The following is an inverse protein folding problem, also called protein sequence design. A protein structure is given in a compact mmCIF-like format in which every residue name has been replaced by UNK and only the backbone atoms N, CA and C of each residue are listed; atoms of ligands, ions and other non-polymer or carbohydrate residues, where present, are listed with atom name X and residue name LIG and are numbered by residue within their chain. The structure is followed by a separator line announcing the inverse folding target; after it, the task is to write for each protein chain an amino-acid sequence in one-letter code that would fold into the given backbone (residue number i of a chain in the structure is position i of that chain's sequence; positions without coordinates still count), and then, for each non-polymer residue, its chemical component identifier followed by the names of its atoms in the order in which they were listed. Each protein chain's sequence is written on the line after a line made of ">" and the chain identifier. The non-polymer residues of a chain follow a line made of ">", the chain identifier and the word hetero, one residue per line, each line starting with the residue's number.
data_IF_928644806991
#
_entry.id   IF_928644806991
#
_cell.length_a   1.000
_cell.length_b   1.000
_cell.length_c   1.000
_cell.angle_alpha   90.00
_cell.angle_beta   90.00
_cell.angle_gamma   90.00
#
_symmetry.space_group_name_H-M   'P 1'
#
loop_
_entity.id
_entity.type
_entity.pdbx_description
1 polymer ?
#
# COMPACT_ATOMS: atom_id res chain seq x y z
N UNK A 1 -6.67 18.56 -10.54
CA UNK A 1 -6.66 17.65 -9.24
C UNK A 1 -7.36 15.93 -9.34
N UNK A 2 -8.94 16.12 -9.84
CA UNK A 2 -9.13 15.29 -10.64
C UNK A 2 -8.77 14.14 -11.79
N UNK A 3 -8.59 15.00 -12.65
CA UNK A 3 -7.34 14.69 -13.66
C UNK A 3 -5.84 13.60 -13.54
N UNK A 4 -5.49 14.44 -12.30
CA UNK A 4 -4.12 14.31 -11.89
C UNK A 4 -4.01 12.71 -11.38
N UNK A 5 -5.38 12.75 -10.52
CA UNK A 5 -6.28 11.47 -9.53
C UNK A 5 -6.32 10.65 -10.60
N UNK A 6 -6.94 10.73 -11.63
CA UNK A 6 -7.65 9.64 -12.73
C UNK A 6 -6.05 9.16 -13.41
N UNK A 7 -5.28 10.16 -14.03
CA UNK A 7 -4.06 9.60 -14.32
C UNK A 7 -3.13 8.43 -13.32
N UNK A 8 -2.98 9.33 -12.22
CA UNK A 8 -2.23 8.59 -10.93
C UNK A 8 -3.08 7.09 -10.83
N UNK A 9 -4.55 6.81 -10.78
CA UNK A 9 -5.36 6.20 -10.63
C UNK A 9 -4.99 4.84 -12.24
N UNK A 10 -5.34 4.97 -13.20
CA UNK A 10 -4.97 4.63 -14.40
C UNK A 10 -3.56 3.84 -14.69
N UNK A 11 -2.27 4.62 -14.06
CA UNK A 11 -0.89 3.95 -13.99
C UNK A 11 -0.76 3.58 -12.65
N UNK A 12 -1.69 3.20 -11.68
CA UNK A 12 -1.66 2.55 -10.41
C UNK A 12 -2.38 1.18 -10.93
N UNK A 13 -3.71 1.25 -11.73
CA UNK A 13 -4.20 0.33 -12.00
C UNK A 13 -3.35 -0.75 -13.37
N UNK A 14 -2.74 0.25 -13.80
CA UNK A 14 -1.76 -0.75 -14.95
C UNK A 14 -0.85 -1.57 -13.96
N UNK A 15 0.14 -0.75 -12.85
CA UNK A 15 0.66 -1.23 -11.83
C UNK A 15 0.07 -2.49 -10.84
N UNK A 16 -1.08 -2.24 -10.53
CA UNK A 16 -1.53 -3.66 -10.10
C UNK A 16 -1.91 -4.61 -10.05
N UNK A 17 -1.03 -5.64 -9.93
CA UNK A 17 -0.92 -7.01 -10.08
C UNK A 17 -2.18 -7.57 -9.48
N UNK A 18 -2.56 -8.80 -9.74
CA UNK A 18 -3.59 -9.21 -9.15
C UNK A 18 -3.74 -9.77 -7.45
N UNK A 19 -2.29 -9.28 -6.79
CA UNK A 19 -1.68 -9.83 -5.71
C UNK A 19 -1.46 -8.35 -4.48
N UNK A 20 -1.06 -7.61 -5.68
CA UNK A 20 -1.21 -6.37 -4.46
C UNK A 20 -2.00 -4.71 -5.70
N UNK A 21 -3.17 -4.92 -4.58
CA UNK A 21 -3.67 -3.57 -5.03
C UNK A 21 -3.57 -2.24 -4.52
N UNK A 22 -2.60 -1.74 -5.28
CA UNK A 22 -1.94 0.05 -4.96
C UNK A 22 -2.87 0.75 -5.06
N UNK A 23 -4.31 0.31 -5.74
CA UNK A 23 -5.22 1.20 -5.70
C UNK A 23 -6.27 1.66 -4.28
N UNK A 24 -6.07 0.23 -3.58
CA UNK A 24 -6.70 0.63 -2.78
C UNK A 24 -6.16 1.55 -1.03
N UNK A 25 -4.68 1.55 -1.58
CA UNK A 25 -3.57 2.54 -0.47
C UNK A 25 -3.39 3.85 -1.24
N UNK A 26 -3.66 4.33 -2.39
CA UNK A 26 -3.92 5.27 -2.98
C UNK A 26 -5.51 5.76 -2.45
N UNK A 27 -6.10 4.83 -2.24
CA UNK A 27 -7.84 5.90 -2.12
C UNK A 27 -7.95 6.10 -0.84
N UNK A 28 -6.71 5.15 -0.02
CA UNK A 28 -7.08 5.70 1.78
C UNK A 28 -6.18 6.97 1.63
N UNK A 29 -4.60 6.57 1.18
CA UNK A 29 -4.33 8.12 1.37
C UNK A 29 -4.73 9.41 0.84
N UNK A 30 -5.28 8.99 -0.92
CA UNK A 30 -6.10 10.70 -0.90
C UNK A 30 -7.51 10.77 0.36
N UNK A 31 -8.40 9.71 0.56
CA UNK A 31 -9.44 10.02 1.89
C UNK A 31 -8.32 11.07 3.07
N UNK A 32 -7.06 10.06 3.25
CA UNK A 32 -6.44 10.75 4.63
C UNK A 32 -5.67 12.43 3.97
N UNK A 33 -5.52 12.51 3.20
CA UNK A 33 -5.11 13.83 2.94
C UNK A 33 -5.76 15.26 2.48
N UNK A 34 -6.91 14.60 1.34
CA UNK A 34 -7.75 15.07 0.78
C UNK A 34 -8.92 15.87 1.62
N UNK A 35 -8.82 17.27 1.61
CA UNK A 35 -10.38 17.81 2.95
C UNK A 35 -11.45 17.21 2.50
N UNK A 36 -12.33 17.15 3.19
CA UNK A 36 -13.76 16.14 3.24
C UNK A 36 -14.65 16.87 1.60
N UNK A 37 -14.42 18.30 1.15
CA UNK A 37 -14.59 19.11 0.33
C UNK A 37 -14.43 18.24 -1.18
N UNK A 38 -13.13 17.65 -1.08
CA UNK A 38 -12.86 16.74 -2.51
C UNK A 38 -13.22 15.17 -3.03
N UNK A 39 -13.85 15.04 -1.63
CA UNK A 39 -14.41 13.83 -1.74
C UNK A 39 -15.29 13.08 -3.12
N UNK A 40 -15.84 13.82 -2.87
CA UNK A 40 -17.08 13.73 -3.91
C UNK A 40 -16.61 13.86 -5.21
N UNK A 41 -15.43 14.61 -6.05
CA UNK A 41 -14.89 14.86 -6.72
C UNK A 41 -14.24 13.58 -7.00
N UNK A 42 -13.59 12.43 -6.31
CA UNK A 42 -13.04 11.05 -6.09
C UNK A 42 -13.45 9.99 -6.33
N UNK A 43 -14.96 9.99 -6.23
CA UNK A 43 -16.04 9.15 -6.35
C UNK A 43 -16.52 9.16 -7.63
N UNK A 44 -16.73 10.39 -8.37
CA UNK A 44 -16.81 10.89 -9.76
C UNK A 44 -16.08 10.27 -10.71
N UNK A 45 -15.28 10.56 -9.91
CA UNK A 45 -13.37 10.09 -11.13
C UNK A 45 -13.40 8.87 -10.75
N UNK A 46 -13.70 7.41 -9.71
CA UNK A 46 -13.87 5.94 -10.07
C UNK A 46 -15.27 5.79 -10.50
N UNK A 47 -16.02 6.16 -10.78
CA UNK A 47 -17.77 5.51 -11.33
C UNK A 47 -17.66 5.83 -12.70
N UNK A 48 -16.95 6.82 -13.38
CA UNK A 48 -17.07 6.99 -14.69
C UNK A 48 -16.28 5.32 -14.94
N UNK A 49 -15.26 5.11 -14.84
CA UNK A 49 -14.43 4.17 -15.64
C UNK A 49 -15.12 2.77 -15.21
N UNK A 50 -15.80 2.61 -13.88
CA UNK A 50 -16.96 1.37 -13.54
C UNK A 50 -17.86 1.27 -13.73
N UNK A 51 -18.87 2.30 -14.64
CA UNK A 51 -19.88 2.28 -15.44
C UNK A 51 -19.58 1.78 -16.58
N UNK A 52 -18.44 2.24 -17.37
CA UNK A 52 -18.61 1.89 -18.83
C UNK A 52 -17.72 0.33 -18.94
N UNK A 53 -17.29 0.26 -18.02
CA UNK A 53 -16.81 -1.42 -18.01
C UNK A 53 -18.07 -2.39 -17.05
N UNK A 54 -19.27 -1.91 -16.26
CA UNK A 54 -20.00 -2.34 -16.26
C UNK A 54 -21.20 -2.74 -17.31
N UNK A 55 -21.19 -1.26 -18.71
CA UNK A 55 -21.99 -1.61 -19.42
C UNK A 55 -21.39 -2.59 -20.80
N UNK A 56 -20.35 -2.97 -20.70
CA UNK A 56 -19.78 -3.12 -21.28
C UNK A 56 -19.63 -5.21 -21.35
N UNK A 57 -19.26 -5.14 -19.97
CA UNK A 57 -19.46 -6.54 -19.23
C UNK A 57 -20.96 -7.14 -18.74
N UNK A 58 -21.75 -6.04 -18.90
CA UNK A 58 -23.03 -6.75 -18.37
C UNK A 58 -23.80 -7.66 -19.11
N UNK A 59 -23.52 -7.63 -20.78
CA UNK A 59 -24.18 -8.61 -21.45
C UNK A 59 -23.52 -10.03 -21.05
N UNK A 60 -22.36 -10.19 -20.54
CA UNK A 60 -21.46 -11.31 -20.53
C UNK A 60 -21.42 -11.74 -18.94
N UNK A 61 -21.94 -11.22 -17.96
CA UNK A 61 -21.55 -11.30 -16.93
C UNK A 61 -22.76 -11.37 -15.91
N UNK A 62 -23.98 -10.83 -16.31
CA UNK A 62 -25.26 -10.50 -15.86
C UNK A 62 -25.09 -9.16 -14.84
N UNK A 63 -27.01 -8.60 -14.30
CA UNK A 63 -27.21 -7.59 -14.10
C UNK A 63 -26.44 -7.59 -12.61
N UNK A 64 -26.64 -8.69 -11.82
CA UNK A 64 -26.40 -9.10 -10.59
C UNK A 64 -24.60 -8.87 -10.17
N UNK A 65 -23.58 -8.84 -11.00
CA UNK A 65 -22.36 -8.53 -11.72
C UNK A 65 -22.35 -7.02 -11.55
N UNK A 66 -23.03 -6.80 -12.66
CA UNK A 66 -23.01 -5.18 -13.01
C UNK A 66 -23.57 -4.14 -11.87
N UNK A 67 -24.77 -4.39 -11.10
CA UNK A 67 -25.04 -3.87 -10.42
C UNK A 67 -23.80 -3.52 -8.67
N UNK A 68 -23.40 -5.03 -8.39
CA UNK A 68 -22.17 -5.48 -7.36
C UNK A 68 -20.70 -4.20 -8.01
N UNK A 69 -20.58 -4.32 -9.80
CA UNK A 69 -19.58 -3.36 -9.81
C UNK A 69 -19.53 -1.86 -9.78
N UNK A 70 -20.58 -1.70 -9.93
CA UNK A 70 -21.80 -0.07 -10.25
C UNK A 70 -20.92 0.73 -8.94
N UNK A 71 -20.57 0.10 -8.04
CA UNK A 71 -20.44 0.49 -6.55
C UNK A 71 -19.01 0.90 -6.29
N UNK A 72 -18.60 2.06 -6.64
CA UNK A 72 -17.28 2.71 -6.40
C UNK A 72 -16.77 2.31 -4.81
N UNK A 73 -15.25 1.82 -4.74
CA UNK A 73 -14.88 1.44 -3.86
C UNK A 73 -14.72 2.48 -2.56
N UNK A 74 -14.19 3.86 -2.95
CA UNK A 74 -14.01 5.20 -2.98
C UNK A 74 -14.96 5.53 -2.01
N UNK A 75 -16.54 5.03 -2.06
CA UNK A 75 -17.37 5.45 -1.63
C UNK A 75 -18.01 4.81 -0.33
N UNK A 76 -17.58 3.75 0.15
CA UNK A 76 -17.41 2.76 0.67
C UNK A 76 -16.83 3.30 1.82
N UNK A 77 -15.34 3.41 1.40
CA UNK A 77 -14.26 4.05 2.29
C UNK A 77 -14.25 5.03 2.75
N UNK A 78 -15.29 6.30 2.35
CA UNK A 78 -15.76 7.37 2.75
C UNK A 78 -16.25 6.94 4.13
N UNK A 79 -17.52 5.97 3.65
CA UNK A 79 -18.90 5.77 4.51
C UNK A 79 -18.07 5.42 6.00
N UNK A 80 -16.60 5.23 6.15
CA UNK A 80 -16.08 4.16 7.27
C UNK A 80 -15.07 5.43 8.06
N UNK A 81 -14.07 6.36 6.86
CA UNK A 81 -12.95 6.71 7.17
C UNK A 81 -13.61 8.43 7.74
N UNK A 82 -14.88 8.64 7.30
CA UNK A 82 -15.04 9.99 7.46
C UNK A 82 -15.88 9.59 9.41
N UNK A 83 -16.37 8.54 10.14
CA UNK A 83 -16.38 8.50 11.10
C UNK A 83 -15.59 8.20 12.36
N UNK A 84 -14.69 7.47 11.56
CA UNK A 84 -13.10 7.07 12.40
C UNK A 84 -12.14 8.43 12.78
N UNK A 85 -12.15 9.21 11.10
CA UNK A 85 -11.30 10.32 11.32
C UNK A 85 -12.10 11.81 12.19
N UNK A 86 -12.99 11.45 12.29
CA UNK A 86 -14.21 12.36 13.24
C UNK A 86 -13.97 11.82 14.97
N UNK A 87 -13.62 10.70 14.91
CA UNK A 87 -13.67 10.34 16.78
C UNK A 87 -12.23 10.83 17.14
N UNK A 88 -11.11 10.20 15.59
CA UNK A 88 -9.96 10.07 16.17
C UNK A 88 -8.89 10.84 15.41
N UNK A 89 -8.76 12.22 15.31
CA UNK A 89 -7.67 12.82 14.23
C UNK A 89 -6.35 12.31 13.75
N UNK A 90 -6.09 12.63 12.92
CA UNK A 90 -4.90 11.99 12.83
C UNK A 90 -3.21 11.98 13.13
N UNK A 91 -3.85 13.57 13.60
CA UNK A 91 -3.02 14.03 14.05
C UNK A 91 -3.00 14.28 16.01
N UNK A 92 -2.33 13.70 16.74
CA UNK A 92 -2.50 14.19 18.01
C UNK A 92 -2.18 15.91 18.82
N UNK A 93 -2.76 15.67 19.74
CA UNK A 93 -2.38 17.20 20.54
C UNK A 93 -0.89 17.78 20.61
N UNK A 94 -0.05 16.94 20.68
CA UNK A 94 1.12 17.19 20.57
C UNK A 94 1.69 17.49 19.12
N UNK A 95 0.89 16.89 17.99
CA UNK A 95 1.28 17.17 16.52
C UNK A 95 1.79 15.95 16.07
N UNK A 96 1.81 14.88 16.51
CA UNK A 96 2.14 13.73 16.03
C UNK A 96 1.25 12.61 15.55
N UNK A 97 1.75 12.29 14.21
CA UNK A 97 0.95 11.17 13.45
C UNK A 97 0.36 9.83 14.41
N UNK A 98 -0.70 10.31 14.86
CA UNK A 98 -1.23 8.65 15.27
C UNK A 98 -1.51 7.65 14.44
N UNK A 99 -0.03 6.69 14.54
CA UNK A 99 0.17 5.25 13.74
C UNK A 99 -0.69 4.29 13.40
N UNK A 100 -1.33 3.88 14.96
CA UNK A 100 -2.64 3.46 15.37
C UNK A 100 -3.83 3.56 14.52
N UNK A 101 -4.27 4.60 14.32
CA UNK A 101 -5.04 5.19 13.34
C UNK A 101 -5.37 5.04 11.86
N UNK A 102 -4.08 5.16 11.79
CA UNK A 102 -3.78 4.63 10.12
C UNK A 102 -3.75 3.05 9.80
N UNK A 103 -3.37 2.28 11.01
CA UNK A 103 -3.17 0.89 10.95
C UNK A 103 -4.76 0.15 11.08
N UNK A 104 -5.44 1.31 11.97
CA UNK A 104 -7.30 0.80 12.02
C UNK A 104 -7.40 1.19 10.54
N UNK A 105 -7.55 2.71 9.74
CA UNK A 105 -7.73 2.67 9.06
C UNK A 105 -7.83 1.67 7.55
N UNK A 106 -6.52 1.31 7.20
CA UNK A 106 -5.61 0.26 5.92
C UNK A 106 -6.60 -1.11 6.91
N UNK A 107 -6.56 -1.85 8.03
CA UNK A 107 -7.24 -2.53 8.23
C UNK A 107 -8.79 -2.66 7.77
N UNK A 108 -9.55 -1.99 7.97
CA UNK A 108 -10.77 -1.37 7.84
C UNK A 108 -10.78 -1.43 6.34
N UNK A 109 -10.01 -0.61 5.71
CA UNK A 109 -10.06 -0.82 4.12
C UNK A 109 -9.15 -2.00 3.53
N UNK A 110 -9.11 -2.88 3.88
CA UNK A 110 -8.71 -3.76 3.30
C UNK A 110 -9.32 -4.84 3.89
N UNK A 111 -10.57 -4.67 4.38
CA UNK A 111 -11.62 -5.68 4.68
C UNK A 111 -12.66 -4.86 3.63
N UNK A 112 -13.07 -4.20 3.66
CA UNK A 112 -14.35 -3.31 2.90
C UNK A 112 -13.68 -4.13 1.22
N UNK A 113 -12.33 -4.37 0.91
CA UNK A 113 -12.15 -4.07 -0.38
C UNK A 113 -12.52 -5.69 -0.43
N UNK A 114 -11.87 -6.26 0.25
CA UNK A 114 -11.93 -8.29 0.60
C UNK A 114 -13.34 -8.41 0.32
N UNK A 115 -14.04 -8.30 1.03
CA UNK A 115 -15.81 -8.08 1.17
C UNK A 115 -15.99 -7.90 -0.07
N UNK A 116 -16.20 -6.73 -0.85
CA UNK A 116 -16.99 -6.18 -2.07
C UNK A 116 -15.77 -7.19 -3.06
N UNK A 117 -14.78 -7.11 -3.56
CA UNK A 117 -14.25 -8.08 -4.68
C UNK A 117 -14.57 -9.13 -4.48
N UNK A 118 -14.40 -10.32 -3.01
CA UNK A 118 -15.32 -11.23 -3.14
C UNK A 118 -17.37 -11.69 -3.64
N UNK A 119 -17.84 -10.42 -2.74
CA UNK A 119 -19.51 -10.36 -3.93
C UNK A 119 -18.96 -9.87 -4.94
N UNK A 120 -18.29 -9.47 -5.61
CA UNK A 120 -18.35 -9.01 -6.68
C UNK A 120 -17.76 -10.75 -7.54
N UNK A 121 -16.82 -11.25 -7.04
CA UNK A 121 -16.39 -12.48 -7.90
C UNK A 121 -17.62 -14.00 -7.67
N UNK A 122 -18.34 -13.72 -6.46
CA UNK A 122 -19.61 -14.24 -6.17
C UNK A 122 -20.69 -14.58 -7.33
N UNK A 123 -20.93 -13.11 -7.28
CA UNK A 123 -21.78 -12.83 -8.11
C UNK A 123 -21.58 -12.87 -9.60
N UNK A 124 -20.37 -12.91 -10.08
CA UNK A 124 -19.76 -13.27 -11.74
C UNK A 124 -19.89 -14.83 -11.48
N UNK A 125 -19.36 -15.76 -10.62
CA UNK A 125 -20.01 -16.94 -10.94
C UNK A 125 -20.99 -18.10 -10.96
N UNK A 126 -21.75 -17.12 -10.11
CA UNK A 126 -23.30 -17.49 -10.14
C UNK A 126 -24.09 -16.72 -11.24
N UNK A 127 -23.45 -16.00 -11.76
CA UNK A 127 -24.03 -15.75 -13.36
C UNK A 127 -23.27 -16.58 -14.58
N UNK A 128 -21.78 -17.27 -14.43
CA UNK A 128 -21.39 -18.64 -14.96
C UNK A 128 -20.98 -19.12 -14.23
N UNK A 129 -21.51 -20.53 -13.98
CA UNK A 129 -21.39 -21.38 -13.41
C UNK A 129 -20.43 -22.61 -13.70
N UNK A 130 -20.04 -22.67 -14.79
CA UNK A 130 -19.23 -23.48 -15.83
C UNK A 130 -17.97 -22.63 -16.56
N UNK A 131 -17.94 -21.33 -16.21
CA UNK A 131 -16.57 -20.52 -16.96
C UNK A 131 -15.44 -20.95 -16.30
N UNK A 132 -15.21 -21.09 -14.64
CA UNK A 132 -14.29 -21.04 -14.12
C UNK A 132 -13.99 -22.07 -12.80
N UNK A 133 -14.03 -23.62 -13.69
CA UNK A 133 -14.05 -24.93 -12.75
C UNK A 133 -12.49 -24.58 -11.91
N UNK A 134 -12.66 -24.31 -10.45
CA UNK A 134 -11.83 -24.28 -9.65
C UNK A 134 -11.54 -23.26 -8.98
N UNK A 135 -12.08 -22.24 -8.94
CA UNK A 135 -11.81 -20.32 -8.45
C UNK A 135 -12.69 -20.58 -6.68
N UNK A 136 -11.84 -20.98 -5.98
CA UNK A 136 -12.75 -20.96 -4.65
C UNK A 136 -12.67 -19.23 -3.71
N UNK A 137 -14.02 -18.94 -4.09
CA UNK A 137 -14.40 -17.55 -3.37
C UNK A 137 -13.69 -17.14 -2.39
N UNK A 138 -13.25 -18.05 -1.33
CA UNK A 138 -12.83 -18.08 -0.18
C UNK A 138 -11.12 -18.01 -0.57
N UNK A 139 -10.47 -18.77 -1.05
CA UNK A 139 -9.21 -18.53 -1.21
C UNK A 139 -8.29 -17.14 -1.61
N UNK A 140 -9.40 -16.45 -2.34
CA UNK A 140 -9.13 -15.41 -2.83
C UNK A 140 -9.50 -14.55 -2.24
N UNK A 141 -10.78 -14.21 -1.42
CA UNK A 141 -10.87 -13.41 -0.16
C UNK A 141 -9.51 -13.44 0.86
N UNK A 142 -8.73 -14.29 1.22
CA UNK A 142 -7.88 -13.76 2.10
C UNK A 142 -6.62 -13.41 1.02
N UNK A 143 -6.43 -14.12 -0.15
CA UNK A 143 -5.44 -13.07 -0.92
C UNK A 143 -5.60 -11.35 -1.29
N UNK A 144 -6.85 -11.27 -1.64
CA UNK A 144 -7.04 -9.33 -1.41
C UNK A 144 -7.11 -9.35 -0.03
N UNK A 145 -8.44 -9.58 0.74
CA UNK A 145 -7.52 -8.70 2.04
C UNK A 145 -5.97 -8.59 2.04
N UNK A 146 -5.09 -10.03 2.12
CA UNK A 146 -4.15 -9.44 2.20
C UNK A 146 -2.96 -8.64 1.69
N UNK A 147 -3.70 -8.55 0.39
CA UNK A 147 -2.84 -7.43 -1.03
C UNK A 147 -3.45 -6.24 -0.68
N UNK A 148 -4.88 -5.91 -0.41
CA UNK A 148 -5.19 -5.07 0.22
C UNK A 148 -4.75 -4.14 1.08
N UNK A 149 -4.38 -4.80 1.93
CA UNK A 149 -3.70 -4.67 3.48
C UNK A 149 -2.11 -4.57 3.20
N UNK A 150 -1.64 -5.01 2.51
CA UNK A 150 -0.43 -4.48 2.29
C UNK A 150 -0.65 -3.39 1.38
N UNK A 151 -1.33 -3.48 0.40
CA UNK A 151 -0.89 -1.40 -0.72
C UNK A 151 -1.33 -0.87 0.22
N UNK A 152 -1.86 -0.88 0.87
CA UNK A 152 -3.01 0.09 2.07
C UNK A 152 -1.65 0.90 3.07
N UNK A 153 -1.27 -0.60 3.47
CA UNK A 153 -0.62 -0.43 4.85
C UNK A 153 1.43 0.29 4.52
N UNK A 154 1.47 0.31 2.92
CA UNK A 154 2.60 0.35 2.73
C UNK A 154 3.16 1.98 2.28
N UNK A 155 1.80 2.03 1.22
CA UNK A 155 1.25 3.22 0.20
C UNK A 155 1.18 4.57 1.38
N UNK A 156 -0.08 4.18 1.95
CA UNK A 156 -0.46 5.44 3.25
C UNK A 156 0.66 6.11 4.13
N UNK A 157 1.34 5.53 4.87
CA UNK A 157 2.38 6.06 5.35
C UNK A 157 3.65 6.58 4.67
N UNK A 158 4.03 5.98 3.53
CA UNK A 158 4.60 6.49 2.38
C UNK A 158 4.59 8.01 2.08
N UNK A 159 3.53 8.05 1.68
CA UNK A 159 2.56 9.09 1.32
C UNK A 159 2.45 10.59 2.46
N UNK A 160 2.22 9.58 3.43
CA UNK A 160 2.53 10.63 4.64
C UNK A 160 3.52 11.29 5.22
N UNK A 161 4.78 10.38 5.12
CA UNK A 161 6.04 10.77 5.12
C UNK A 161 6.67 11.75 4.17
N UNK A 162 6.27 11.36 2.88
CA UNK A 162 6.27 12.57 1.62
C UNK A 162 6.48 13.72 1.58
N UNK A 163 5.03 13.54 2.70
CA UNK A 163 3.81 15.05 2.53
C UNK A 163 4.46 15.56 3.54
N UNK A 164 4.71 15.63 4.75
CA UNK A 164 5.64 15.83 5.70
C UNK A 164 6.81 16.56 5.57
N UNK A 165 7.43 15.93 4.25
CA UNK A 165 8.85 16.43 4.11
C UNK A 165 9.04 17.73 3.25
N UNK A 166 7.20 17.55 2.36
CA UNK A 166 6.95 18.63 1.08
C UNK A 166 6.50 19.81 2.34
N UNK A 167 5.87 19.80 3.09
CA UNK A 167 5.64 20.87 4.02
C UNK A 167 6.82 21.31 4.77
N UNK A 168 8.00 20.42 5.15
CA UNK A 168 8.96 21.33 5.63
C UNK A 168 10.08 21.65 4.91
N UNK A 169 9.82 21.33 3.40
CA UNK A 169 10.76 22.02 2.66
C UNK A 169 9.85 23.42 1.85
N UNK A 170 10.03 24.44 2.28
CA UNK A 170 9.90 25.17 1.29
C UNK A 170 9.89 25.65 -0.21
N UNK A 171 10.54 24.85 -0.49
CA UNK A 171 10.60 25.09 -1.99
C UNK A 171 11.13 23.39 -2.27
N UNK A 172 10.80 22.30 -3.13
CA UNK A 172 10.55 21.08 -3.09
C UNK A 172 12.03 21.29 -4.55
N UNK A 173 13.01 21.67 -4.06
CA UNK A 173 14.46 21.58 -5.41
C UNK A 173 14.35 20.14 -5.02
N UNK A 174 14.87 19.82 -6.57
CA UNK A 174 15.34 18.23 -6.78
C UNK A 174 16.92 18.04 -5.67
N UNK A 175 17.46 18.69 -5.41
CA UNK A 175 19.14 18.58 -4.97
C UNK A 175 18.72 18.76 -3.61
N UNK A 176 17.47 19.51 -3.00
CA UNK A 176 16.97 19.45 -1.68
C UNK A 176 16.49 17.67 -1.16
N UNK A 177 15.87 17.39 -2.46
CA UNK A 177 15.19 16.02 -2.02
C UNK A 177 16.47 14.93 -1.95
N UNK A 178 17.25 15.37 -2.88
CA UNK A 178 18.56 13.89 -3.28
C UNK A 178 19.96 14.52 -1.67
N UNK A 179 19.41 15.50 -1.26
CA UNK A 179 20.97 15.76 0.02
C UNK A 179 20.14 15.11 1.46
N UNK A 180 18.79 14.51 1.23
CA UNK A 180 18.07 14.05 2.09
C UNK A 180 18.58 12.44 2.85
N UNK A 181 19.14 12.39 3.76
CA UNK A 181 20.00 11.13 4.40
C UNK A 181 18.89 9.91 4.09
N UNK A 182 17.41 9.81 4.76
CA UNK A 182 16.55 9.07 3.79
C UNK A 182 16.58 8.35 2.64
N UNK A 183 16.48 9.27 1.65
CA UNK A 183 16.99 9.31 0.09
C UNK A 183 18.26 8.49 -0.40
N UNK A 184 18.86 9.33 0.25
CA UNK A 184 20.61 8.97 0.24
C UNK A 184 20.48 7.43 0.61
N UNK A 185 20.34 7.01 1.90
CA UNK A 185 20.30 6.05 2.29
C UNK A 185 19.27 4.94 1.42
N UNK A 186 18.10 5.00 1.40
CA UNK A 186 17.52 4.53 0.39
C UNK A 186 18.18 3.47 -1.17
N UNK A 187 18.65 4.61 -1.51
CA UNK A 187 19.26 4.88 -2.89
C UNK A 187 20.74 4.07 -2.62
N UNK A 188 21.16 4.19 -2.07
CA UNK A 188 22.59 4.12 -1.76
C UNK A 188 22.84 2.35 -1.43
N UNK A 189 21.76 1.78 -0.57
CA UNK A 189 22.01 0.77 -0.08
C UNK A 189 20.43 0.09 -0.42
N UNK A 190 19.20 0.43 0.31
CA UNK A 190 18.39 -0.45 0.29
C UNK A 190 17.63 -0.73 -0.80
N UNK A 191 17.41 0.09 -2.17
CA UNK A 191 16.88 -0.39 -3.31
C UNK A 191 17.78 -1.03 -3.81
N UNK A 192 19.13 -1.19 -4.10
CA UNK A 192 20.08 -2.02 -4.81
C UNK A 192 19.63 -3.48 -4.02
N UNK A 193 20.04 -3.61 -2.82
CA UNK A 193 19.64 -4.75 -1.66
C UNK A 193 18.55 -5.73 -2.11
N UNK A 194 17.07 -4.71 -2.36
CA UNK A 194 15.90 -5.07 -2.65
C UNK A 194 16.26 -5.92 -4.49
N UNK A 195 16.74 -4.94 -5.42
CA UNK A 195 16.62 -5.38 -6.25
C UNK A 195 17.28 -6.57 -6.34
N UNK A 196 18.94 -7.34 -5.65
CA UNK A 196 19.42 -8.02 -5.75
C UNK A 196 18.53 -8.92 -5.37
N UNK A 197 17.56 -8.90 -3.86
CA UNK A 197 17.06 -9.94 -3.54
C UNK A 197 15.97 -10.53 -4.19
N UNK A 198 15.45 -9.65 -4.97
CA UNK A 198 13.98 -9.62 -5.95
C UNK A 198 14.49 -11.00 -7.28
N UNK A 199 15.99 -9.67 -7.82
CA UNK A 199 16.44 -10.83 -9.02
C UNK A 199 16.71 -12.50 -8.37
N UNK A 200 17.24 -12.35 -7.52
CA UNK A 200 17.64 -13.77 -6.66
C UNK A 200 16.34 -14.91 -6.63
N UNK A 201 15.06 -14.09 -6.00
CA UNK A 201 14.15 -14.14 -6.19
C UNK A 201 13.99 -15.37 -6.99
N UNK A 202 13.69 -14.21 -8.23
CA UNK A 202 13.33 -15.23 -9.45
C UNK A 202 14.05 -16.06 -10.32
N UNK A 203 15.63 -15.94 -10.17
CA UNK A 203 16.49 -16.99 -11.18
C UNK A 203 16.68 -18.27 -10.05
N UNK A 204 16.45 -18.21 -8.95
CA UNK A 204 16.16 -19.75 -8.09
C UNK A 204 15.00 -20.06 -8.16
N UNK A 205 15.79 -21.65 -8.94
CA UNK A 205 14.65 -22.58 -8.91
C UNK A 205 14.39 -23.78 -8.01
N UNK A 206 15.12 -23.41 -6.91
CA UNK A 206 14.86 -23.62 -4.78
C UNK A 206 14.23 -22.77 -4.40
N UNK A 207 12.66 -23.50 -4.02
CA UNK A 207 11.83 -22.66 -3.43
C UNK A 207 12.42 -22.31 -1.59
N UNK A 208 13.27 -23.10 -1.03
CA UNK A 208 13.54 -22.96 0.15
C UNK A 208 14.66 -21.12 0.15
N UNK A 209 15.24 -21.45 -1.04
CA UNK A 209 16.26 -20.54 -0.89
C UNK A 209 15.28 -18.91 -1.70
N UNK A 210 14.26 -19.36 -2.43
CA UNK A 210 13.18 -18.14 -2.72
C UNK A 210 12.89 -17.82 -1.61
N UNK A 211 12.28 -18.54 -0.64
CA UNK A 211 11.61 -17.95 0.53
C UNK A 211 12.78 -17.14 1.97
N UNK A 212 13.86 -17.93 1.74
CA UNK A 212 15.03 -17.15 2.27
C UNK A 212 14.88 -16.02 1.80
N UNK A 213 15.44 -15.51 0.45
CA UNK A 213 15.42 -14.53 -0.31
C UNK A 213 14.33 -13.29 0.09
N UNK A 214 13.13 -13.94 0.11
CA UNK A 214 12.03 -12.75 0.11
C UNK A 214 11.97 -12.74 1.85
N UNK A 215 12.13 -13.03 2.97
CA UNK A 215 12.14 -12.79 4.15
C UNK A 215 13.85 -12.27 4.54
N UNK A 216 14.76 -12.29 3.86
CA UNK A 216 15.58 -11.50 3.94
C UNK A 216 15.25 -9.59 3.38
N UNK A 217 14.22 -9.74 2.29
CA UNK A 217 13.86 -8.31 2.24
C UNK A 217 13.36 -7.49 3.52
N UNK A 218 13.37 -8.15 4.25
CA UNK A 218 12.73 -7.48 5.58
C UNK A 218 13.96 -6.72 6.24
N UNK A 219 15.22 -7.12 6.11
CA UNK A 219 16.11 -6.66 6.70
C UNK A 219 16.53 -5.21 6.20
N UNK A 220 16.94 -5.06 5.36
CA UNK A 220 16.93 -3.59 4.33
C UNK A 220 16.03 -2.77 4.78
N UNK A 221 14.66 -2.85 5.47
CA UNK A 221 13.25 -2.45 6.11
C UNK A 221 13.29 -1.80 7.11
N UNK A 222 14.47 -2.96 7.80
CA UNK A 222 14.99 -2.66 9.38
C UNK A 222 15.77 -1.97 9.63
N UNK A 223 16.82 -2.09 8.89
CA UNK A 223 18.12 -0.77 8.92
C UNK A 223 17.00 0.36 8.39
N UNK A 224 16.27 0.66 7.54
CA UNK A 224 16.35 1.98 7.50
C UNK A 224 14.84 2.80 8.31
N UNK A 225 14.76 1.22 8.94
CA UNK A 225 13.49 1.85 10.31
C UNK A 225 14.38 2.12 11.59
N UNK A 226 15.28 1.47 11.69
CA UNK A 226 16.23 2.07 13.06
C UNK A 226 16.68 3.51 12.67
N UNK A 227 17.35 3.48 11.39
CA UNK A 227 18.08 4.77 11.13
C UNK A 227 17.00 5.94 10.71
N UNK A 228 15.74 5.74 10.37
CA UNK A 228 14.67 7.03 10.53
C UNK A 228 13.97 7.21 10.92
N UNK A 229 13.55 6.15 12.02
CA UNK A 229 12.26 5.92 12.36
C UNK A 229 11.14 5.61 11.30
N UNK A 230 9.75 6.18 11.98
CA UNK A 230 8.67 5.51 11.26
C UNK A 230 8.77 5.98 9.24
N UNK A 231 9.36 7.04 9.12
CA UNK A 231 9.49 7.10 7.64
C UNK A 231 10.62 6.09 7.12
N UNK A 232 11.43 6.03 7.81
CA UNK A 232 12.51 4.57 7.19
C UNK A 232 11.56 3.25 6.98
N UNK A 233 11.10 2.80 8.10
CA UNK A 233 9.38 1.68 7.67
C UNK A 233 9.05 1.82 6.22
N UNK A 234 8.58 3.59 5.92
CA UNK A 234 7.59 3.56 5.50
C UNK A 234 8.26 3.36 4.05
N UNK A 235 9.16 3.93 3.58
CA UNK A 235 9.51 3.93 2.30
C UNK A 235 10.23 2.71 2.26
N UNK A 236 10.80 2.00 3.46
CA UNK A 236 11.45 0.93 3.18
C UNK A 236 10.04 -0.68 2.66
N UNK A 237 9.09 -0.24 3.68
CA UNK A 237 7.72 -1.60 3.63
C UNK A 237 7.76 -1.45 2.18
N UNK A 238 7.26 0.04 1.83
CA UNK A 238 6.57 0.00 0.33
C UNK A 238 8.23 -0.69 -0.57
N UNK A 239 9.23 -0.51 -0.50
CA UNK A 239 10.66 -1.12 -1.37
C UNK A 239 10.10 -2.64 -1.40
N UNK A 240 10.14 -2.92 -0.24
CA UNK A 240 10.08 -4.24 0.03
C UNK A 240 8.79 -5.30 -0.48
N UNK A 241 7.98 -4.54 -0.34
CA UNK A 241 6.06 -4.97 -0.95
C UNK A 241 6.46 -4.70 -2.38
N UNK A 242 7.01 -3.67 -2.98
CA UNK A 242 7.28 -4.19 -4.57
C UNK A 242 8.14 -5.00 -4.72
N UNK A 243 9.03 -5.30 -4.25
CA UNK A 243 10.30 -6.35 -4.07
C UNK A 243 9.37 -7.85 -4.12
N UNK A 244 8.73 -8.23 -3.18
CA UNK A 244 8.31 -9.18 -3.32
C UNK A 244 6.85 -9.76 -4.05
N UNK A 245 6.30 -8.78 -4.71
CA UNK A 245 5.11 -8.66 -5.60
C UNK A 245 5.91 -8.73 -7.25
N UNK A 246 6.96 -8.47 -7.27
CA UNK A 246 7.66 -8.31 -8.59
C UNK A 246 8.51 -10.07 -8.51
N UNK A 247 8.44 -10.49 -7.71
CA UNK A 247 9.36 -11.76 -7.20
C UNK A 247 7.79 -12.81 -7.16
N UNK A 248 6.96 -12.68 -7.74
CA UNK A 248 5.88 -13.48 -8.00
C UNK A 248 5.89 -13.81 -9.36
N UNK A 249 5.87 -15.60 -9.33
CA UNK A 249 5.70 -15.95 -10.91
C UNK A 249 4.25 -16.93 -10.97
N UNK A 250 3.76 -16.92 -9.72
CA UNK A 250 2.58 -18.10 -10.12
C UNK A 250 1.37 -17.14 -9.58
N UNK A 251 -0.03 -17.15 -9.56
CA UNK A 251 -1.24 -16.63 -9.47
C UNK A 251 -1.47 -17.50 -7.83
N UNK A 252 -1.54 -17.05 -6.72
CA UNK A 252 -1.70 -17.94 -5.47
C UNK A 252 -0.66 -18.79 -4.91
N UNK A 253 0.58 -18.03 -4.82
CA UNK A 253 1.78 -19.03 -4.30
C UNK A 253 1.59 -19.30 -2.91
N UNK A 254 0.82 -20.45 -2.33
CA UNK A 254 1.39 -20.29 -0.90
C UNK A 254 2.08 -19.73 -0.32
N UNK A 255 3.46 -20.21 -0.75
CA UNK A 255 4.63 -19.40 0.00
C UNK A 255 4.93 -18.03 -0.58
N UNK A 256 4.30 -17.38 -0.86
CA UNK A 256 4.40 -15.78 -1.33
C UNK A 256 3.52 -14.88 -0.47
N UNK A 257 2.05 -15.71 -0.19
CA UNK A 257 0.67 -15.43 0.86
C UNK A 257 1.65 -15.70 2.12
N UNK A 258 2.74 -16.29 2.50
CA UNK A 258 3.22 -16.92 3.94
C UNK A 258 4.38 -15.53 3.74
N UNK A 259 4.85 -15.13 3.67
CA UNK A 259 6.14 -14.10 3.38
C UNK A 259 4.88 -12.53 3.23
N UNK A 260 4.22 -12.50 2.33
CA UNK A 260 3.46 -11.31 3.13
C UNK A 260 2.57 -11.24 3.70
N UNK A 261 2.50 -12.34 4.91
CA UNK A 261 1.57 -12.42 6.00
C UNK A 261 2.93 -11.65 7.06
N UNK A 262 3.97 -12.40 6.95
CA UNK A 262 4.68 -11.94 8.12
C UNK A 262 5.53 -10.48 7.41
N UNK A 263 5.61 -10.34 6.52
CA UNK A 263 5.87 -8.83 5.84
C UNK A 263 4.82 -8.00 6.43
N UNK A 264 3.16 -8.14 6.04
CA UNK A 264 2.33 -7.23 7.09
C UNK A 264 2.82 -7.30 8.56
N UNK A 265 2.82 -8.18 9.17
CA UNK A 265 3.20 -8.08 10.48
C UNK A 265 4.06 -7.42 11.12
N UNK A 266 5.35 -7.49 10.15
CA UNK A 266 6.83 -6.96 10.27
C UNK A 266 6.42 -5.29 10.41
N UNK A 267 5.71 -4.50 9.12
CA UNK A 267 5.86 -3.45 9.03
C UNK A 267 5.02 -2.75 9.80
N UNK A 268 3.56 -3.64 10.11
CA UNK A 268 3.02 -2.70 11.13
C UNK A 268 3.07 -2.21 12.87
N UNK A 269 4.53 -3.75 13.40
CA UNK A 269 4.95 -3.50 14.22
C UNK A 269 6.28 -2.54 14.13
N UNK A 270 6.94 -2.27 12.52
CA UNK A 270 7.94 -1.76 12.77
C UNK A 270 7.19 -0.20 12.54
N UNK A 271 6.13 0.17 11.96
CA UNK A 271 5.49 1.31 11.87
C UNK A 271 5.10 1.85 13.15
N UNK A 272 4.19 0.91 14.18
CA UNK A 272 4.12 1.35 15.48
C UNK A 272 5.30 2.19 16.56
N UNK A 273 6.28 1.07 16.17
CA UNK A 273 7.68 1.40 17.19
C UNK A 273 8.34 2.24 17.08
N UNK A 274 8.67 2.69 15.30
CA UNK A 274 9.64 3.71 14.67
C UNK A 274 8.33 5.09 15.04
N UNK A 275 7.05 5.29 15.19
CA UNK A 275 5.90 6.50 16.03
C UNK A 275 6.56 6.75 16.90
N UNK A 276 7.44 6.20 17.91
CA UNK A 276 7.36 6.18 19.64
C UNK A 276 8.71 6.10 19.60
N UNK A 277 9.38 5.44 18.85
CA UNK A 277 11.10 5.75 19.16
C UNK A 277 11.42 7.60 18.93
N UNK A 278 12.40 7.92 19.68
CA UNK A 278 13.14 8.98 19.21
C UNK A 278 13.91 8.65 17.94
N UNK A 279 13.93 9.51 17.06
CA UNK A 279 15.22 9.37 16.16
C UNK A 279 16.70 9.24 16.93
N UNK A 280 17.32 7.86 16.55
CA UNK A 280 18.70 7.87 17.05
C UNK A 280 19.57 8.88 15.93
N UNK A 281 19.82 9.84 15.98
CA UNK A 281 20.67 10.71 14.93
C UNK A 281 21.85 9.82 15.30
N UNK A 282 22.39 9.69 14.06
CA UNK A 282 23.74 8.71 14.01
C UNK A 282 24.60 10.26 14.99
N UNK A 283 25.19 9.80 15.79
CA UNK A 283 26.18 11.08 16.11
C UNK A 283 27.08 11.03 15.13
N UNK A 284 27.36 12.26 14.99
CA UNK A 284 28.38 12.81 14.11
C UNK A 284 29.52 13.26 15.19
N UNK A 285 30.39 13.18 15.43
CA UNK A 285 31.38 13.81 16.11
C UNK A 285 31.52 15.40 15.80
N UNK A 286 30.63 16.23 16.54
CA UNK A 286 31.52 17.81 16.48
C UNK A 286 32.74 17.99 16.62
N UNK A 287 33.73 17.66 16.17
CA UNK A 287 34.69 18.00 16.12
C UNK A 287 34.85 19.62 16.58
N UNK A 288 35.05 20.02 17.60
CA UNK A 288 35.56 21.51 18.67
C UNK A 288 36.58 21.70 17.43
N UNK A 289 36.55 22.48 16.73
CA UNK A 289 37.50 23.74 16.25
C UNK A 289 37.40 25.00 17.08
N UNK A 290 38.58 24.36 18.61
CA UNK A 290 38.95 25.48 19.49
C UNK A 290 40.36 26.03 18.83
N UNK A 291 40.25 27.11 17.74
CA UNK A 291 41.78 28.17 17.93
C UNK A 291 42.12 28.74 16.69
#
# INVERSE_FOLDING_TARGET
>A
MAAAYAACYEVTRHVSFSHWTLTAGLRLACLLFLPTRYWPALAVGETLPLIESALLCMPKLGGAWAVSASIPMIVLFMGFVKPLLQRWPLRGDDGRVRMSVILAATLACAVISAVSTSVTLATALLASPEAWPGISVTAYFWAYLLGAYLGALTFAPAVLALYERSEALAQVTWAAVWRSGLIRDTVSWAAPTLVVLSWLALVTTNDTVRQMARLTMMLPVLGLALRHGWHGSAFGGMGASVALAASGTVLLDPAMIQCQVVLALFLSSMLLVGARAPVIAACVPTVQRNS
#
